data_IF_529034551012
#
_entry.id   IF_529034551012
#
_cell.length_a   1.000
_cell.length_b   1.000
_cell.length_c   1.000
_cell.angle_alpha   90.00
_cell.angle_beta   90.00
_cell.angle_gamma   90.00
#
_symmetry.space_group_name_H-M   'P 1'
#
loop_
_entity.id
_entity.type
_entity.pdbx_description
1 polymer ?
#
# COMPACT_ATOMS: atom_id res chain seq x y z
N UNK A 1 -0.06 6.56 0.22
CA UNK A 1 1.39 6.81 1.41
C UNK A 1 2.37 8.01 1.79
N UNK A 2 2.32 8.55 2.83
CA UNK A 2 2.48 9.87 3.68
C UNK A 2 4.03 9.73 2.64
N UNK A 3 5.31 9.03 2.70
CA UNK A 3 6.52 9.11 2.31
C UNK A 3 6.73 9.13 0.71
N UNK A 4 5.86 8.44 -0.20
CA UNK A 4 5.41 8.52 -1.07
C UNK A 4 5.18 10.03 -2.04
N UNK A 5 4.03 10.77 -0.84
CA UNK A 5 4.16 11.98 -1.10
C UNK A 5 4.87 13.53 -0.64
N UNK A 6 6.21 12.70 -0.28
CA UNK A 6 7.18 13.40 -0.17
C UNK A 6 6.72 14.24 1.64
N UNK A 7 5.76 13.52 2.03
CA UNK A 7 5.09 14.09 3.76
C UNK A 7 5.50 12.90 4.96
N UNK A 8 5.88 13.05 5.47
CA UNK A 8 6.76 12.86 7.13
C UNK A 8 5.53 12.68 7.61
N UNK A 9 4.90 11.85 8.42
CA UNK A 9 3.61 12.24 9.24
C UNK A 9 3.91 10.43 10.32
N UNK A 10 3.56 10.84 11.85
CA UNK A 10 3.46 9.76 12.18
C UNK A 10 2.66 8.43 12.12
N UNK A 11 3.11 7.09 12.38
CA UNK A 11 2.45 5.85 12.29
C UNK A 11 1.84 5.78 13.08
N UNK A 12 0.49 5.70 12.87
CA UNK A 12 -0.35 5.38 14.34
C UNK A 12 -0.90 3.61 14.02
N UNK A 13 -0.96 3.30 12.84
CA UNK A 13 -1.78 2.07 12.49
C UNK A 13 -0.11 0.98 11.87
N UNK A 14 -0.15 -0.57 12.10
CA UNK A 14 0.79 -1.34 11.20
C UNK A 14 -0.22 -1.66 10.46
N UNK A 15 -0.16 -2.02 9.48
CA UNK A 15 -0.59 -3.25 7.88
C UNK A 15 0.50 -3.42 7.26
N UNK A 16 -0.30 -4.89 6.70
CA UNK A 16 0.11 -6.09 5.98
C UNK A 16 0.96 -5.59 4.36
N UNK A 17 1.73 -5.20 3.95
CA UNK A 17 1.96 -4.86 2.67
C UNK A 17 1.37 -6.28 1.56
N UNK A 18 1.28 -7.53 2.19
CA UNK A 18 0.40 -8.80 1.42
C UNK A 18 -0.33 -9.20 2.09
N UNK A 19 -1.84 -9.55 1.75
CA UNK A 19 -2.95 -9.97 2.32
C UNK A 19 -2.47 -11.22 2.77
N UNK A 20 -2.52 -11.34 4.31
CA UNK A 20 -2.16 -12.60 5.00
C UNK A 20 -3.92 -13.69 4.53
N UNK A 21 -4.61 -13.29 4.24
CA UNK A 21 -5.67 -14.61 3.74
C UNK A 21 -6.14 -15.71 4.58
N UNK A 22 -5.69 -15.62 5.79
CA UNK A 22 -5.76 -16.86 6.90
C UNK A 22 -4.55 -17.28 7.08
N UNK A 23 -3.35 -17.34 6.07
CA UNK A 23 -1.87 -17.37 6.62
C UNK A 23 -1.55 -16.65 7.51
N UNK A 24 -1.07 -17.26 8.83
CA UNK A 24 -0.75 -17.08 10.32
C UNK A 24 0.92 -16.54 9.86
N UNK A 25 1.76 -16.98 9.05
CA UNK A 25 3.24 -16.97 8.78
C UNK A 25 3.06 -15.36 8.07
N UNK A 26 2.27 -14.91 7.33
CA UNK A 26 2.56 -13.64 6.80
C UNK A 26 1.40 -12.64 7.64
N UNK A 27 0.68 -13.21 8.45
CA UNK A 27 0.59 -12.44 9.85
C UNK A 27 1.20 -11.61 10.84
N UNK A 28 2.12 -12.83 10.61
CA UNK A 28 3.25 -12.47 12.04
C UNK A 28 4.77 -12.35 10.99
N UNK A 29 4.41 -12.04 9.76
CA UNK A 29 5.93 -11.96 9.32
C UNK A 29 6.20 -10.26 9.20
N UNK A 30 7.05 -10.06 10.04
CA UNK A 30 7.51 -8.10 10.17
C UNK A 30 8.09 -7.80 8.63
N UNK A 31 8.57 -8.97 8.28
CA UNK A 31 8.70 -7.78 6.68
C UNK A 31 7.70 -7.52 6.04
N UNK A 32 6.52 -8.66 6.12
CA UNK A 32 5.08 -8.07 5.47
C UNK A 32 4.79 -6.56 6.46
N UNK A 33 5.04 -6.50 7.46
CA UNK A 33 4.61 -5.28 8.03
C UNK A 33 4.76 -3.66 7.45
N UNK A 34 3.91 -3.21 7.43
CA UNK A 34 4.42 -1.22 6.68
C UNK A 34 3.56 -0.42 7.86
N UNK A 35 4.29 0.49 7.98
CA UNK A 35 3.73 1.69 9.34
C UNK A 35 3.36 2.61 8.27
N UNK A 36 2.29 2.40 8.94
CA UNK A 36 0.74 4.26 7.58
C UNK A 36 0.30 4.57 8.84
N UNK A 37 0.29 6.20 8.41
CA UNK A 37 -0.85 6.66 9.49
C UNK A 37 -2.64 6.63 9.04
N UNK A 38 -3.05 7.13 9.61
CA UNK A 38 -4.63 6.16 9.97
C UNK A 38 -5.10 6.86 8.65
N UNK A 39 -4.95 8.01 7.95
CA UNK A 39 -5.36 8.72 6.62
C UNK A 39 -5.47 7.45 4.95
N UNK A 40 -4.11 7.07 5.19
CA UNK A 40 -3.27 6.37 4.41
C UNK A 40 -3.60 5.02 4.45
N UNK A 41 -3.92 4.18 5.75
CA UNK A 41 -4.38 3.00 6.38
C UNK A 41 -6.15 3.30 5.58
N UNK A 42 -6.86 3.69 6.33
CA UNK A 42 -8.68 3.85 5.50
C UNK A 42 -8.71 4.18 4.23
N UNK A 43 -7.45 4.90 3.15
CA UNK A 43 -7.89 5.08 2.24
C UNK A 43 -7.09 4.61 0.99
N UNK A 44 -5.75 4.55 1.10
CA UNK A 44 -5.40 3.60 0.15
C UNK A 44 -5.29 2.21 -0.30
N UNK A 45 -5.60 1.67 1.67
CA UNK A 45 -5.36 0.05 1.58
C UNK A 45 -7.18 -0.02 1.26
N UNK A 46 -8.47 0.30 1.49
CA UNK A 46 -9.47 0.54 0.64
C UNK A 46 -9.43 0.11 -1.06
N UNK A 47 -8.44 1.03 -1.38
CA UNK A 47 -8.75 1.11 -3.21
C UNK A 47 -7.74 0.35 -3.45
N UNK A 48 -6.55 -0.09 -3.08
CA UNK A 48 -5.92 -1.67 -2.66
C UNK A 48 -6.63 -2.69 -2.92
N UNK A 49 -7.94 -2.76 -1.89
CA UNK A 49 -8.31 -4.25 -2.16
C UNK A 49 -9.85 -4.01 -3.41
N UNK A 50 -10.30 -2.80 -3.51
CA UNK A 50 -10.75 -3.01 -4.68
C UNK A 50 -10.65 -2.81 -5.88
N UNK A 51 -9.32 -2.59 -6.10
CA UNK A 51 -9.27 -2.47 -7.45
C UNK A 51 -7.78 -3.12 -7.95
N UNK A 52 -8.07 -4.53 -8.01
CA UNK A 52 -6.30 -5.34 -8.80
C UNK A 52 -6.21 -4.63 -10.02
N UNK A 53 -5.71 -3.46 -9.88
CA UNK A 53 -5.39 -2.59 -10.98
C UNK A 53 -3.94 -2.05 -10.55
N UNK A 54 -3.07 -2.69 -11.14
CA UNK A 54 -1.44 -2.32 -11.50
C UNK A 54 -1.56 -0.62 -12.15
N UNK A 55 -2.04 0.27 -12.03
CA UNK A 55 -1.98 1.69 -12.38
C UNK A 55 -0.99 1.68 -13.36
N UNK A 56 -1.32 1.73 -14.66
CA UNK A 56 -0.68 2.30 -16.17
C UNK A 56 0.61 2.89 -15.94
N UNK A 57 1.54 2.22 -16.48
CA UNK A 57 2.73 2.39 -16.70
C UNK A 57 3.36 3.19 -17.76
N UNK A 58 3.64 4.69 -17.03
CA UNK A 58 3.67 5.72 -18.28
C UNK A 58 4.85 5.69 -18.90
N UNK A 59 5.54 5.85 -20.13
CA UNK A 59 6.14 5.38 -21.04
C UNK A 59 7.06 7.25 -21.00
N UNK A 60 8.28 7.15 -20.84
CA UNK A 60 9.00 8.23 -21.02
C UNK A 60 8.55 9.87 -21.71
N UNK A 61 7.42 9.45 -22.32
CA UNK A 61 6.30 10.33 -23.31
C UNK A 61 5.10 10.93 -22.83
N UNK A 62 5.07 10.12 -21.73
CA UNK A 62 3.94 10.23 -20.72
C UNK A 62 1.95 9.76 -21.48
N UNK A 63 2.45 8.32 -21.83
CA UNK A 63 1.58 7.36 -22.90
C UNK A 63 1.63 6.07 -21.68
N UNK A 64 0.20 6.18 -20.90
CA UNK A 64 -0.29 4.42 -20.54
C UNK A 64 0.27 3.50 -21.40
N UNK A 65 1.12 2.73 -20.81
CA UNK A 65 1.31 1.39 -20.74
C UNK A 65 0.64 0.31 -20.03
N UNK A 66 0.21 -1.06 -20.74
CA UNK A 66 -0.28 -2.13 -19.96
C UNK A 66 0.54 -3.02 -19.73
#
# INVERSE_FOLDING_TARGET
>A
MCTAEGKVTEATVVDHKVKHEGDQGLMWDQTNWQPLCKRHHDSDKQMAEKSGDERARFDAKGRVVW
#
